data_IF_651037694713
#
_entry.id   IF_651037694713
#
_cell.length_a   1.000
_cell.length_b   1.000
_cell.length_c   1.000
_cell.angle_alpha   90.00
_cell.angle_beta   90.00
_cell.angle_gamma   90.00
#
_symmetry.space_group_name_H-M   'P 1'
#
loop_
_entity.id
_entity.type
_entity.pdbx_description
1 polymer ?
#
# COMPACT_ATOMS: atom_id res chain seq x y z
N UNK A 1 63.67 15.64 -30.12
CA UNK A 1 63.14 14.12 -29.74
C UNK A 1 62.28 13.38 -30.50
N UNK A 2 62.59 12.10 -30.96
CA UNK A 2 61.55 11.20 -31.65
C UNK A 2 60.53 11.54 -31.29
N UNK A 3 60.04 11.80 -32.66
CA UNK A 3 58.16 11.08 -32.58
C UNK A 3 57.52 12.80 -32.64
N UNK A 4 58.47 13.89 -32.40
CA UNK A 4 57.67 14.94 -32.42
C UNK A 4 58.28 16.21 -33.43
N UNK A 5 57.49 16.97 -33.42
CA UNK A 5 57.92 17.74 -35.24
C UNK A 5 58.85 18.66 -34.10
N UNK A 6 60.07 18.50 -34.85
CA UNK A 6 61.31 20.08 -34.43
C UNK A 6 61.37 20.89 -35.95
N UNK A 7 61.98 21.95 -35.49
CA UNK A 7 62.16 23.06 -36.56
C UNK A 7 63.21 23.90 -35.82
N UNK A 8 64.17 24.05 -36.93
CA UNK A 8 65.41 24.85 -36.50
C UNK A 8 65.23 26.29 -36.62
N UNK A 9 64.19 26.69 -36.79
CA UNK A 9 64.48 28.12 -37.53
C UNK A 9 65.13 28.94 -38.40
N UNK A 10 64.35 29.12 -39.17
CA UNK A 10 64.82 30.43 -40.54
C UNK A 10 66.10 31.06 -40.14
N UNK A 11 66.95 30.29 -41.01
CA UNK A 11 68.64 30.92 -41.10
C UNK A 11 68.44 32.61 -41.45
N UNK A 12 68.95 33.37 -40.52
CA UNK A 12 69.08 34.66 -40.72
C UNK A 12 70.08 34.63 -41.84
N UNK A 13 70.03 35.39 -42.75
CA UNK A 13 70.77 35.91 -44.11
C UNK A 13 70.25 36.64 -44.90
N UNK A 14 71.07 37.81 -45.32
CA UNK A 14 70.47 39.29 -45.92
C UNK A 14 70.47 38.99 -47.47
N UNK A 15 69.87 38.56 -48.25
CA UNK A 15 69.71 39.17 -49.88
C UNK A 15 68.68 38.07 -50.45
N UNK A 16 67.84 38.66 -51.71
CA UNK A 16 66.73 37.65 -51.72
C UNK A 16 66.74 36.77 -53.18
N UNK A 17 65.89 35.51 -53.31
CA UNK A 17 66.35 34.57 -53.93
C UNK A 17 67.69 33.67 -54.70
N UNK A 18 67.28 32.45 -52.98
CA UNK A 18 68.17 31.70 -52.73
C UNK A 18 67.94 29.94 -52.97
N UNK A 19 68.12 29.77 -53.22
CA UNK A 19 68.66 27.83 -53.03
C UNK A 19 69.65 27.19 -51.94
N UNK A 20 68.67 26.73 -50.98
CA UNK A 20 69.29 26.05 -50.16
C UNK A 20 70.14 24.73 -50.27
N UNK A 21 70.94 24.60 -50.07
CA UNK A 21 71.73 22.92 -49.87
C UNK A 21 72.69 22.81 -48.75
N UNK A 22 72.64 21.83 -48.50
CA UNK A 22 73.16 20.94 -47.25
C UNK A 22 74.45 20.07 -48.00
N UNK A 23 75.70 19.99 -46.84
CA UNK A 23 76.86 19.29 -47.21
C UNK A 23 76.92 17.69 -47.56
N UNK A 24 75.60 17.30 -46.90
CA UNK A 24 75.45 15.80 -46.58
C UNK A 24 73.89 15.64 -47.36
N UNK A 25 73.80 14.57 -48.15
CA UNK A 25 72.69 14.35 -49.11
C UNK A 25 71.49 13.38 -48.16
N UNK A 26 72.08 13.33 -46.95
CA UNK A 26 70.77 12.73 -46.08
C UNK A 26 70.77 13.67 -44.57
N UNK A 27 69.87 14.43 -44.51
CA UNK A 27 69.64 14.81 -42.97
C UNK A 27 68.92 13.24 -42.56
N UNK A 28 69.08 13.16 -40.75
CA UNK A 28 68.93 11.85 -40.28
C UNK A 28 67.29 11.69 -40.89
N UNK A 29 67.16 10.24 -40.68
CA UNK A 29 65.60 9.80 -40.72
C UNK A 29 64.79 10.66 -39.79
N UNK A 30 63.67 11.18 -40.87
CA UNK A 30 62.70 12.35 -40.26
C UNK A 30 62.72 13.71 -40.35
N UNK A 31 64.09 14.16 -40.84
CA UNK A 31 64.47 15.57 -40.90
C UNK A 31 64.41 15.99 -42.19
N UNK A 32 64.19 16.74 -42.46
CA UNK A 32 64.83 17.61 -44.17
C UNK A 32 64.96 18.98 -44.03
N UNK A 33 65.62 19.26 -45.52
CA UNK A 33 65.75 20.88 -45.14
C UNK A 33 64.71 21.04 -46.16
N UNK A 34 64.20 22.32 -46.03
CA UNK A 34 63.77 23.36 -47.06
C UNK A 34 64.27 24.14 -47.89
N UNK A 35 64.55 23.96 -48.96
CA UNK A 35 64.87 24.13 -49.87
C UNK A 35 65.10 26.02 -50.25
N UNK A 36 64.04 26.43 -50.38
CA UNK A 36 62.99 27.86 -50.04
C UNK A 36 63.58 28.65 -48.69
N UNK A 37 63.19 27.55 -47.86
CA UNK A 37 63.93 28.75 -46.38
C UNK A 37 64.91 28.79 -45.33
N UNK A 38 65.64 27.21 -46.03
CA UNK A 38 67.01 26.90 -45.28
C UNK A 38 66.86 26.25 -44.05
N UNK A 39 65.38 25.99 -43.75
CA UNK A 39 64.86 25.26 -42.16
C UNK A 39 64.78 23.74 -42.57
N UNK A 40 65.19 23.48 -41.00
CA UNK A 40 65.42 22.04 -41.06
C UNK A 40 64.14 21.41 -40.76
N UNK A 41 63.47 20.72 -41.00
CA UNK A 41 61.90 20.63 -40.48
C UNK A 41 61.72 18.61 -40.30
N UNK A 42 61.03 18.61 -39.43
CA UNK A 42 60.39 16.78 -39.36
C UNK A 42 60.34 16.52 -37.90
N UNK A 43 60.17 15.14 -38.29
CA UNK A 43 60.09 14.30 -37.03
C UNK A 43 60.68 13.27 -36.71
N UNK A 44 62.10 13.05 -36.03
CA UNK A 44 62.93 12.66 -35.82
C UNK A 44 62.46 10.57 -35.23
N UNK A 45 62.90 9.98 -36.78
CA UNK A 45 62.54 8.45 -35.95
C UNK A 45 63.46 7.62 -35.59
N UNK A 46 64.87 8.51 -35.31
CA UNK A 46 65.87 7.64 -34.66
C UNK A 46 66.69 8.30 -33.81
N UNK A 47 67.42 8.01 -32.63
CA UNK A 47 68.54 8.65 -32.02
C UNK A 47 69.65 8.94 -32.85
N UNK A 48 70.37 10.18 -32.49
CA UNK A 48 71.66 10.18 -33.24
C UNK A 48 72.59 11.40 -32.35
N UNK A 49 73.84 10.79 -32.02
CA UNK A 49 74.86 12.20 -31.87
C UNK A 49 74.93 12.91 -32.54
N UNK A 50 75.34 14.11 -31.90
CA UNK A 50 75.55 15.66 -32.47
C UNK A 50 76.14 15.26 -34.04
N UNK A 51 75.68 15.68 -34.96
CA UNK A 51 76.48 15.77 -36.34
C UNK A 51 76.11 17.25 -36.82
N UNK A 52 77.18 17.72 -37.00
CA UNK A 52 77.21 19.18 -37.89
C UNK A 52 76.81 19.05 -39.48
N UNK A 53 76.09 19.96 -39.48
CA UNK A 53 75.94 20.06 -41.04
C UNK A 53 76.06 21.53 -41.39
N UNK A 54 76.75 21.25 -42.67
CA UNK A 54 76.73 22.57 -43.24
C UNK A 54 75.89 22.80 -44.35
N UNK A 55 75.57 24.16 -44.40
CA UNK A 55 74.36 24.43 -45.02
C UNK A 55 74.54 25.79 -45.56
N UNK A 56 74.70 25.64 -47.08
CA UNK A 56 74.56 26.13 -47.86
C UNK A 56 73.72 27.84 -48.71
N UNK A 57 73.53 28.89 -48.52
CA UNK A 57 72.53 29.66 -49.27
C UNK A 57 73.67 30.07 -50.42
N UNK A 58 72.52 29.90 -52.09
CA UNK A 58 73.41 29.95 -53.03
C UNK A 58 72.49 31.18 -54.14
N UNK A 59 73.06 32.52 -54.69
CA UNK A 59 72.48 32.93 -55.15
C UNK A 59 72.96 32.60 -56.60
N UNK A 60 72.88 33.61 -57.85
CA UNK A 60 73.29 33.80 -58.78
C UNK A 60 74.57 35.03 -58.62
N UNK A 61 74.91 35.20 -57.23
CA UNK A 61 75.99 36.17 -57.67
C UNK A 61 77.08 35.55 -56.16
N UNK A 62 77.11 34.69 -55.38
CA UNK A 62 77.84 34.19 -54.69
C UNK A 62 76.87 32.86 -53.46
N UNK A 63 77.61 32.35 -52.73
CA UNK A 63 77.29 31.83 -51.87
C UNK A 63 77.75 31.69 -50.20
N UNK A 64 76.96 31.56 -49.35
CA UNK A 64 77.46 31.52 -48.12
C UNK A 64 77.15 30.40 -47.03
N UNK A 65 78.00 29.97 -46.23
CA UNK A 65 77.92 28.56 -45.57
C UNK A 65 77.53 28.84 -43.91
N UNK A 66 76.67 28.12 -43.51
CA UNK A 66 77.02 28.14 -41.89
C UNK A 66 76.73 26.46 -41.80
N UNK A 67 77.32 26.67 -40.20
CA UNK A 67 76.95 24.95 -39.51
C UNK A 67 75.87 25.03 -38.40
N UNK A 68 75.73 24.06 -38.49
CA UNK A 68 73.99 23.44 -37.73
C UNK A 68 74.47 22.44 -37.23
N UNK A 69 74.57 21.79 -35.95
CA UNK A 69 74.65 20.91 -35.21
C UNK A 69 73.70 20.30 -34.70
N UNK A 70 72.92 19.13 -35.01
CA UNK A 70 71.61 18.36 -34.54
C UNK A 70 72.05 17.56 -33.64
N UNK A 71 71.62 17.02 -32.60
CA UNK A 71 71.58 15.82 -31.95
C UNK A 71 70.22 15.37 -32.01
N UNK A 72 69.68 13.96 -31.58
CA UNK A 72 68.41 13.61 -31.68
C UNK A 72 68.63 12.72 -30.33
N UNK A 73 68.11 13.44 -29.12
CA UNK A 73 68.30 12.49 -28.07
C UNK A 73 67.06 11.58 -27.64
N UNK A 74 67.08 10.28 -27.24
CA UNK A 74 65.93 9.46 -27.40
C UNK A 74 65.41 9.61 -26.18
N UNK A 75 64.13 9.17 -26.11
CA UNK A 75 63.28 9.19 -24.97
C UNK A 75 64.34 8.36 -23.99
N UNK A 76 64.26 9.06 -22.60
CA UNK A 76 65.44 8.13 -21.14
C UNK A 76 64.15 7.34 -20.71
N UNK A 77 62.83 7.53 -20.65
CA UNK A 77 61.58 7.30 -19.45
C UNK A 77 60.44 7.33 -20.39
N UNK A 78 59.95 6.43 -20.36
CA UNK A 78 58.89 5.78 -20.81
C UNK A 78 57.93 5.16 -20.12
N UNK A 79 56.77 6.12 -19.99
CA UNK A 79 55.49 5.55 -18.97
C UNK A 79 54.48 4.93 -19.86
N UNK A 80 53.74 3.69 -19.47
CA UNK A 80 53.27 3.34 -20.14
C UNK A 80 51.08 4.27 -20.27
N UNK A 81 51.26 5.13 -19.51
CA UNK A 81 50.08 5.60 -19.41
C UNK A 81 50.49 7.17 -18.58
N UNK A 82 49.93 8.37 -18.48
CA UNK A 82 50.60 9.34 -17.88
C UNK A 82 49.49 10.08 -16.85
N UNK A 83 48.09 9.66 -16.77
CA UNK A 83 47.04 9.40 -16.16
C UNK A 83 46.66 8.32 -15.33
N UNK A 84 46.53 8.22 -13.96
CA UNK A 84 45.89 6.97 -12.97
C UNK A 84 44.98 7.48 -12.34
N UNK A 85 44.09 6.66 -11.80
CA UNK A 85 43.17 6.18 -10.85
C UNK A 85 43.54 5.07 -10.09
N UNK A 86 44.27 5.62 -8.64
CA UNK A 86 44.08 5.07 -8.15
C UNK A 86 43.93 4.94 -6.74
N UNK A 87 43.16 3.88 -5.96
CA UNK A 87 42.80 3.31 -4.63
C UNK A 87 43.86 4.23 -3.00
N UNK A 88 43.03 4.67 -2.63
CA UNK A 88 43.65 4.48 -1.14
C UNK A 88 43.48 3.37 -0.81
N UNK A 89 44.81 3.27 0.19
CA UNK A 89 45.26 2.04 1.03
C UNK A 89 45.36 0.80 -0.29
N UNK A 90 45.51 0.87 -1.20
CA UNK A 90 45.82 -0.64 -2.18
C UNK A 90 47.07 -0.58 -2.76
N UNK A 91 48.20 -0.91 -2.79
CA UNK A 91 49.74 -1.28 -3.24
C UNK A 91 49.21 -0.47 -4.65
N UNK A 92 50.36 0.52 -5.01
CA UNK A 92 50.37 0.49 -6.81
C UNK A 92 52.01 0.65 -6.62
N UNK A 93 52.00 0.41 -8.34
CA UNK A 93 53.12 0.06 -9.15
C UNK A 93 53.42 0.38 -10.46
N UNK A 94 54.24 1.37 -11.19
CA UNK A 94 54.20 1.47 -11.90
C UNK A 94 55.36 1.97 -12.97
N UNK A 95 56.12 1.14 -13.63
CA UNK A 95 57.64 0.74 -13.74
C UNK A 95 57.38 1.29 -15.29
N UNK A 96 58.59 2.59 -15.76
CA UNK A 96 58.85 2.72 -16.41
C UNK A 96 59.61 1.93 -17.03
N UNK A 97 59.31 2.34 -18.75
CA UNK A 97 60.61 1.84 -19.73
C UNK A 97 61.98 2.69 -19.31
N UNK A 98 63.04 2.04 -19.14
CA UNK A 98 64.42 3.20 -19.29
C UNK A 98 65.16 2.76 -20.63
N UNK A 99 65.38 3.40 -21.17
CA UNK A 99 66.57 3.34 -22.57
C UNK A 99 67.94 2.94 -22.30
N UNK A 100 67.88 3.72 -21.44
CA UNK A 100 69.46 4.41 -20.63
C UNK A 100 69.50 3.97 -19.10
N UNK A 101 70.61 4.26 -18.95
CA UNK A 101 70.86 4.27 -17.13
C UNK A 101 70.83 5.40 -17.00
N UNK A 102 69.64 5.91 -16.17
CA UNK A 102 69.63 7.58 -15.87
C UNK A 102 68.91 7.50 -14.62
N UNK A 103 69.47 8.89 -13.94
CA UNK A 103 68.53 9.16 -12.16
C UNK A 103 67.56 9.60 -12.71
N UNK A 104 66.72 8.75 -11.92
CA UNK A 104 65.16 9.54 -11.79
C UNK A 104 64.75 9.94 -10.39
N UNK A 105 64.15 11.39 -11.05
CA UNK A 105 64.12 12.55 -9.52
C UNK A 105 62.50 12.76 -9.47
N UNK A 106 62.33 13.56 -8.46
CA UNK A 106 60.89 14.62 -9.19
C UNK A 106 61.46 15.72 -9.03
N UNK A 107 60.89 16.22 -10.39
CA UNK A 107 61.35 17.35 -10.78
C UNK A 107 60.19 18.59 -10.31
N UNK A 108 58.89 18.84 -10.24
CA UNK A 108 58.43 19.34 -9.56
C UNK A 108 57.10 19.18 -9.09
N UNK A 109 56.15 19.27 -8.80
CA UNK A 109 54.86 18.60 -7.36
C UNK A 109 55.32 17.82 -6.26
N UNK A 110 54.16 16.74 -6.12
CA UNK A 110 54.95 15.26 -5.73
C UNK A 110 54.01 14.35 -5.48
N UNK A 111 54.79 13.19 -5.31
CA UNK A 111 53.78 12.18 -5.50
C UNK A 111 52.29 12.11 -4.55
N UNK A 112 51.53 11.56 -4.67
CA UNK A 112 51.05 11.19 -3.59
C UNK A 112 50.81 10.43 -2.27
N UNK A 113 50.25 10.87 -0.96
CA UNK A 113 51.62 10.78 0.52
C UNK A 113 51.39 9.25 -0.05
N UNK A 114 52.41 8.20 0.29
CA UNK A 114 52.63 6.76 0.39
C UNK A 114 53.06 6.98 -0.88
N UNK A 115 53.36 7.46 -1.78
CA UNK A 115 54.34 6.23 -2.96
C UNK A 115 55.69 7.61 -3.33
N UNK A 116 56.42 6.34 -3.72
CA UNK A 116 57.95 6.79 -3.72
C UNK A 116 58.34 6.58 -5.20
N UNK A 117 59.64 7.44 -5.22
CA UNK A 117 60.30 7.17 -6.66
C UNK A 117 61.41 6.54 -6.74
N UNK A 118 61.58 5.33 -7.31
CA UNK A 118 63.26 4.53 -7.04
C UNK A 118 64.17 5.70 -8.47
N UNK A 119 65.15 6.10 -7.58
CA UNK A 119 66.10 6.80 -8.27
C UNK A 119 66.65 6.05 -9.40
N UNK A 120 67.10 4.64 -9.14
CA UNK A 120 67.67 4.17 -9.95
C UNK A 120 67.33 3.34 -11.49
N UNK A 121 65.91 2.81 -11.05
CA UNK A 121 65.04 2.50 -11.94
C UNK A 121 63.37 3.12 -12.35
N UNK A 122 63.52 4.07 -11.84
CA UNK A 122 62.31 4.95 -12.36
C UNK A 122 60.98 4.13 -11.78
N UNK A 123 61.16 3.40 -10.94
CA UNK A 123 59.69 2.68 -10.60
C UNK A 123 59.02 3.43 -9.52
N UNK A 124 57.82 3.80 -9.53
CA UNK A 124 56.74 4.55 -8.73
C UNK A 124 55.96 3.47 -8.07
N UNK A 125 56.28 3.45 -6.66
CA UNK A 125 55.55 2.43 -5.85
C UNK A 125 55.39 3.26 -4.24
N UNK A 126 54.43 2.37 -3.70
CA UNK A 126 54.05 2.50 -2.79
C UNK A 126 52.22 2.06 -2.38
N UNK A 127 51.95 2.69 -1.10
CA UNK A 127 50.74 2.41 -0.97
C UNK A 127 49.89 4.27 -0.64
N UNK A 128 48.97 4.27 -1.43
CA UNK A 128 48.45 6.16 -0.66
C UNK A 128 47.68 5.52 -0.11
N UNK A 129 47.73 7.13 1.09
CA UNK A 129 47.56 7.12 2.58
C UNK A 129 46.32 8.24 2.65
N UNK A 130 46.26 8.99 1.30
CA UNK A 130 45.49 9.75 1.70
C UNK A 130 44.59 10.58 -0.24
N UNK A 131 43.01 10.76 0.36
CA UNK A 131 42.05 10.85 -1.03
C UNK A 131 43.00 12.12 -1.97
N UNK A 132 42.93 12.54 -3.27
CA UNK A 132 43.77 12.92 -4.22
C UNK A 132 42.51 13.38 -4.85
N UNK A 133 41.68 14.62 -5.12
CA UNK A 133 41.45 14.75 -6.39
C UNK A 133 41.85 14.83 -8.04
N UNK A 134 43.21 15.19 -8.03
CA UNK A 134 44.16 15.40 -9.14
C UNK A 134 45.48 16.07 -8.66
N UNK A 135 46.19 14.75 -8.50
CA UNK A 135 47.89 15.57 -8.62
C UNK A 135 48.56 15.37 -9.57
N UNK A 136 49.69 16.29 -10.15
CA UNK A 136 50.28 16.01 -11.01
C UNK A 136 51.86 16.57 -10.62
N UNK A 137 52.28 15.40 -11.02
CA UNK A 137 53.84 15.59 -10.72
C UNK A 137 54.91 15.77 -12.17
N UNK A 138 55.80 16.15 -12.11
CA UNK A 138 57.06 15.89 -13.03
C UNK A 138 58.07 14.98 -12.71
N UNK A 139 58.21 13.90 -13.39
CA UNK A 139 59.56 13.30 -13.33
C UNK A 139 60.71 14.13 -14.16
N UNK A 140 61.71 13.87 -13.81
CA UNK A 140 62.99 14.23 -14.45
C UNK A 140 63.80 12.60 -14.73
N UNK A 141 64.31 12.33 -15.83
CA UNK A 141 65.16 11.18 -15.94
C UNK A 141 66.36 12.05 -16.39
N UNK A 142 67.36 11.95 -15.95
CA UNK A 142 68.64 12.92 -16.29
C UNK A 142 69.99 11.79 -16.17
N UNK A 143 70.43 11.35 -17.69
CA UNK A 143 71.76 10.37 -17.77
C UNK A 143 72.44 11.85 -18.74
N UNK A 144 74.04 11.47 -19.03
CA UNK A 144 74.95 11.71 -19.82
C UNK A 144 74.90 14.04 -20.00
N UNK A 145 74.20 14.41 -19.18
CA UNK A 145 73.75 15.84 -19.49
C UNK A 145 72.76 16.69 -19.86
N UNK A 146 71.87 15.20 -20.13
CA UNK A 146 70.77 15.80 -20.86
C UNK A 146 69.79 15.08 -19.70
N UNK A 147 68.64 15.66 -19.83
CA UNK A 147 67.15 15.27 -18.83
C UNK A 147 65.73 15.40 -19.80
N UNK A 148 65.20 14.57 -19.63
CA UNK A 148 63.09 14.11 -20.17
C UNK A 148 62.59 14.29 -18.88
N UNK A 149 61.75 15.15 -18.98
CA UNK A 149 60.39 15.50 -18.30
C UNK A 149 59.32 14.81 -18.74
N UNK A 150 58.83 14.29 -17.77
CA UNK A 150 57.16 13.33 -17.96
C UNK A 150 56.23 14.17 -16.98
N UNK A 151 55.58 14.32 -17.26
CA UNK A 151 54.36 15.23 -16.27
C UNK A 151 53.53 13.60 -16.04
N UNK A 152 53.12 13.02 -14.71
CA UNK A 152 52.01 12.02 -14.31
C UNK A 152 50.87 12.73 -13.66
N UNK A 153 49.94 12.42 -14.00
CA UNK A 153 48.70 13.00 -12.99
C UNK A 153 48.43 11.83 -11.93
N UNK A 154 47.62 12.18 -11.34
CA UNK A 154 47.23 10.97 -10.51
C UNK A 154 45.70 11.30 -9.49
N UNK A 155 45.09 10.86 -9.68
CA UNK A 155 43.44 10.75 -8.78
C UNK A 155 43.57 9.90 -7.79
N UNK A 156 43.42 9.39 -6.85
CA UNK A 156 43.27 8.66 -5.40
C UNK A 156 41.90 8.62 -5.19
N UNK A 157 41.45 7.83 -5.04
CA UNK A 157 40.05 7.59 -4.45
C UNK A 157 39.82 7.12 -3.32
N UNK A 158 38.92 6.97 -2.41
CA UNK A 158 38.39 5.90 -1.58
C UNK A 158 37.87 5.02 -1.79
N UNK A 159 37.57 3.83 -1.88
CA UNK A 159 36.81 2.79 -2.24
C UNK A 159 35.60 2.71 -1.63
N UNK A 160 35.00 2.20 -2.34
CA UNK A 160 33.38 2.07 -1.68
C UNK A 160 33.30 1.39 -0.42
N UNK A 161 32.21 1.49 0.29
CA UNK A 161 32.47 0.50 1.62
C UNK A 161 30.88 0.79 2.32
N UNK A 162 30.36 0.02 2.72
CA UNK A 162 29.26 0.01 4.00
C UNK A 162 27.90 0.65 2.96
N UNK A 163 27.75 0.38 1.79
CA UNK A 163 26.51 0.34 0.99
C UNK A 163 25.47 -0.31 1.68
N UNK A 164 24.30 0.22 1.99
CA UNK A 164 23.11 -0.56 2.83
C UNK A 164 21.69 0.82 2.02
N UNK A 165 20.50 0.38 2.06
CA UNK A 165 19.63 1.19 2.35
C UNK A 165 18.80 1.27 3.29
N UNK A 166 17.89 1.41 4.32
CA UNK A 166 17.52 1.63 5.63
C UNK A 166 16.52 0.29 5.49
N UNK A 167 16.07 -0.44 4.66
CA UNK A 167 15.39 -1.45 4.71
C UNK A 167 16.33 -2.38 3.48
N UNK A 168 16.04 -3.88 3.74
CA UNK A 168 15.95 -4.85 2.31
C UNK A 168 15.45 -5.40 1.55
N UNK A 169 13.81 -4.91 2.75
CA UNK A 169 12.36 -5.40 2.20
C UNK A 169 11.27 -4.94 2.47
N UNK A 170 10.71 -4.18 1.66
CA UNK A 170 9.50 -2.93 1.42
C UNK A 170 8.20 -3.42 0.75
N UNK A 171 7.47 -3.27 1.35
CA UNK A 171 5.70 -2.92 1.41
C UNK A 171 5.64 -2.22 0.91
N UNK A 172 4.76 -1.79 -0.14
CA UNK A 172 4.49 -0.01 -0.20
C UNK A 172 3.45 -0.51 -0.72
N UNK A 173 2.20 0.67 -0.56
CA UNK A 173 0.59 0.39 -1.19
C UNK A 173 1.38 1.53 -2.56
N UNK A 174 0.51 0.32 -3.39
CA UNK A 174 0.47 1.29 -4.80
C UNK A 174 -0.10 2.80 -4.94
N UNK A 175 0.02 3.55 -6.45
CA UNK A 175 -0.41 5.26 -6.36
C UNK A 175 0.10 5.92 -5.33
N UNK A 176 1.15 5.39 -4.28
CA UNK A 176 1.36 6.41 -3.27
C UNK A 176 3.23 6.36 -3.23
N UNK A 177 3.27 7.85 -3.19
CA UNK A 177 5.20 8.13 -3.31
C UNK A 177 5.41 7.49 -2.63
N UNK A 178 6.89 6.92 -2.97
CA UNK A 178 7.85 6.50 -1.99
C UNK A 178 8.96 6.84 -2.64
N UNK A 179 10.12 7.46 -1.60
CA UNK A 179 11.13 7.37 -2.16
C UNK A 179 12.23 6.98 -0.67
N UNK A 180 13.41 6.61 -1.29
CA UNK A 180 14.57 6.46 -0.01
C UNK A 180 16.08 6.31 -0.82
N UNK A 181 16.79 6.65 -0.15
CA UNK A 181 18.18 7.15 -0.18
C UNK A 181 19.30 5.94 0.42
N UNK A 182 20.42 5.93 -0.64
CA UNK A 182 21.20 4.52 0.35
C UNK A 182 22.21 5.39 1.30
N UNK A 183 22.67 4.30 2.22
CA UNK A 183 23.82 4.82 2.70
C UNK A 183 24.85 4.57 2.51
N UNK A 184 26.37 5.12 2.07
CA UNK A 184 27.52 5.14 1.39
C UNK A 184 28.82 5.79 1.67
N UNK A 185 29.46 4.97 1.90
CA UNK A 185 31.00 5.64 2.15
C UNK A 185 31.96 5.79 0.82
N UNK A 186 32.83 6.41 0.70
CA UNK A 186 34.01 6.56 -0.12
C UNK A 186 33.47 7.42 -1.54
N UNK A 187 34.20 7.50 -2.59
CA UNK A 187 34.42 8.62 -3.55
C UNK A 187 33.30 8.30 -4.36
N UNK A 188 32.49 9.01 -5.10
CA UNK A 188 32.12 9.54 -6.38
C UNK A 188 31.27 8.31 -7.11
N UNK A 189 30.10 7.96 -6.10
CA UNK A 189 29.70 6.41 -6.66
C UNK A 189 28.62 6.70 -7.73
N UNK A 190 28.31 5.55 -8.60
CA UNK A 190 27.69 5.83 -9.80
C UNK A 190 26.57 4.51 -9.44
N UNK A 191 25.62 4.55 -9.93
CA UNK A 191 24.23 3.43 -9.09
C UNK A 191 23.73 3.37 -10.36
N UNK A 192 23.48 1.94 -10.14
CA UNK A 192 22.77 1.24 -11.35
C UNK A 192 22.02 -0.19 -11.00
N UNK A 193 21.24 -0.47 -11.77
CA UNK A 193 20.22 -1.99 -11.53
C UNK A 193 21.84 -3.02 -12.07
N UNK A 194 22.08 -3.88 -11.31
CA UNK A 194 22.82 -4.86 -11.68
C UNK A 194 22.12 -6.26 -12.14
N UNK A 195 21.18 -6.78 -10.86
CA UNK A 195 20.01 -7.51 -11.90
C UNK A 195 18.69 -7.62 -11.28
N UNK A 196 17.70 -8.35 -11.80
CA UNK A 196 16.54 -7.98 -11.58
C UNK A 196 16.32 -6.03 -11.96
N UNK A 197 14.87 -5.93 -11.56
CA UNK A 197 14.02 -4.93 -12.03
C UNK A 197 13.52 -3.91 -10.54
N UNK A 198 13.28 -2.42 -11.08
CA UNK A 198 12.49 -2.23 -9.97
C UNK A 198 10.81 -2.52 -10.48
N UNK A 199 10.03 -2.32 -9.38
CA UNK A 199 8.43 -1.99 -9.39
C UNK A 199 7.83 -1.35 -10.23
N UNK A 200 6.87 -1.74 -11.53
CA UNK A 200 7.09 -0.07 -12.79
C UNK A 200 6.71 0.85 -11.57
N UNK A 201 6.82 2.37 -12.17
CA UNK A 201 6.33 3.32 -11.46
C UNK A 201 7.57 3.42 -10.20
N UNK A 202 8.45 2.76 -10.04
CA UNK A 202 9.37 3.34 -9.09
C UNK A 202 10.75 3.44 -9.84
N UNK A 203 12.07 4.32 -10.19
CA UNK A 203 13.36 4.72 -10.78
C UNK A 203 14.16 4.95 -9.91
N UNK A 204 15.71 4.23 -10.15
CA UNK A 204 16.42 4.51 -9.64
C UNK A 204 17.61 5.94 -10.05
N UNK A 205 17.19 7.02 -9.27
CA UNK A 205 18.46 7.93 -9.52
C UNK A 205 19.55 7.27 -9.55
N UNK A 206 20.96 7.71 -10.55
CA UNK A 206 21.71 6.88 -10.77
C UNK A 206 23.05 7.68 -10.25
N UNK A 207 22.98 9.27 -9.73
CA UNK A 207 23.91 9.82 -9.10
C UNK A 207 23.69 9.86 -7.47
N UNK A 208 22.42 9.51 -7.23
CA UNK A 208 22.30 9.81 -5.61
C UNK A 208 22.11 8.46 -4.92
N UNK A 209 21.98 7.12 -5.95
CA UNK A 209 21.02 6.34 -5.49
C UNK A 209 19.51 5.88 -5.04
N UNK A 210 19.01 7.28 -4.78
CA UNK A 210 17.59 7.37 -4.64
C UNK A 210 17.01 6.31 -5.48
N UNK A 211 16.24 5.38 -5.00
CA UNK A 211 14.88 5.14 -5.64
C UNK A 211 13.16 5.62 -4.86
N UNK A 212 12.77 5.86 -6.47
CA UNK A 212 11.82 6.92 -5.97
C UNK A 212 10.59 6.84 -6.91
N UNK A 213 9.35 6.98 -6.93
CA UNK A 213 8.07 6.96 -7.30
C UNK A 213 6.97 6.51 -7.02
N UNK A 214 6.43 5.88 -7.54
CA UNK A 214 4.75 5.62 -7.10
C UNK A 214 4.54 4.30 -7.68
N UNK A 215 4.15 2.80 -7.48
CA UNK A 215 4.48 1.76 -8.04
C UNK A 215 3.15 2.03 -8.35
N UNK A 216 2.52 1.28 -9.84
CA UNK A 216 1.69 1.06 -10.57
C UNK A 216 1.39 -0.33 -10.80
N UNK A 217 1.62 -1.07 -10.39
CA UNK A 217 1.33 -2.62 -10.30
C UNK A 217 1.72 -3.18 -8.98
N UNK A 218 0.40 -4.29 -8.56
CA UNK A 218 0.81 -5.45 -7.69
C UNK A 218 1.39 -6.69 -7.56
N UNK A 219 2.40 -6.47 -6.85
CA UNK A 219 3.86 -7.39 -7.10
C UNK A 219 3.81 -7.99 -5.95
N UNK A 220 4.34 -9.52 -6.08
CA UNK A 220 5.04 -10.11 -4.87
C UNK A 220 6.16 -10.52 -4.68
N UNK A 221 7.45 -9.94 -3.64
CA UNK A 221 8.59 -10.61 -3.63
C UNK A 221 9.31 -10.35 -4.89
N UNK A 222 9.12 -9.19 -5.40
CA UNK A 222 10.31 -8.50 -6.73
C UNK A 222 11.22 -8.16 -6.20
N UNK A 223 12.39 -9.31 -6.90
CA UNK A 223 13.94 -8.69 -6.17
C UNK A 223 14.85 -8.34 -7.20
N UNK A 224 15.52 -6.92 -7.07
CA UNK A 224 16.58 -6.05 -7.51
C UNK A 224 17.59 -6.14 -6.57
N UNK A 225 18.61 -6.01 -7.63
CA UNK A 225 20.31 -5.63 -6.80
C UNK A 225 20.93 -4.66 -7.25
N UNK A 226 20.87 -3.14 -6.49
CA UNK A 226 21.37 -2.04 -6.85
C UNK A 226 22.88 -1.98 -6.54
N UNK A 227 23.70 -1.91 -7.53
CA UNK A 227 25.32 -1.49 -7.97
C UNK A 227 25.63 -0.14 -7.54
N UNK A 228 26.24 0.29 -6.79
CA UNK A 228 26.95 1.28 -6.59
C UNK A 228 28.69 1.43 -7.13
N UNK A 229 29.15 1.60 -7.72
CA UNK A 229 30.54 2.00 -8.70
C UNK A 229 31.15 2.92 -8.82
N UNK A 230 32.48 3.34 -8.68
CA UNK A 230 33.17 4.19 -8.60
C UNK A 230 34.71 3.40 -9.33
N UNK A 231 35.76 4.62 -10.27
CA UNK A 231 36.94 3.93 -10.80
C UNK A 231 37.62 2.61 -10.04
N UNK A 232 37.42 2.83 -9.11
CA UNK A 232 38.55 1.61 -7.95
C UNK A 232 37.87 0.55 -7.12
N UNK A 233 36.39 0.17 -7.06
CA UNK A 233 35.53 -0.36 -6.06
C UNK A 233 34.28 -0.49 -6.73
N UNK A 234 33.12 -1.26 -6.15
CA UNK A 234 31.87 -1.45 -6.22
C UNK A 234 31.49 -1.96 -5.01
N UNK A 235 30.29 -1.98 -4.63
CA UNK A 235 29.13 -2.43 -3.49
C UNK A 235 28.21 -2.95 -4.27
N UNK A 236 26.99 -4.34 -3.79
CA UNK A 236 26.11 -4.24 -4.18
C UNK A 236 25.20 -4.22 -2.84
N UNK A 237 23.85 -3.82 -3.19
CA UNK A 237 22.96 -4.39 -2.32
C UNK A 237 21.54 -5.16 -2.74
N UNK A 238 20.82 -6.31 -2.45
CA UNK A 238 19.53 -6.87 -2.87
C UNK A 238 18.46 -5.73 -2.25
N UNK A 239 17.40 -5.93 -2.66
CA UNK A 239 16.28 -5.45 -2.23
C UNK A 239 14.99 -6.12 -2.95
N UNK A 240 14.19 -6.22 -2.07
CA UNK A 240 12.78 -7.02 -2.23
C UNK A 240 11.68 -5.92 -2.31
N UNK A 241 10.94 -5.85 -3.25
CA UNK A 241 9.63 -5.17 -2.88
C UNK A 241 8.50 -5.83 -3.21
N UNK A 242 6.93 -5.56 -2.07
CA UNK A 242 6.05 -6.22 -2.18
C UNK A 242 5.09 -5.20 -2.60
N UNK A 243 3.91 -4.88 -3.42
CA UNK A 243 3.24 -3.87 -3.60
C UNK A 243 1.57 -4.31 -3.75
N UNK A 244 0.80 -3.84 -2.64
CA UNK A 244 -0.51 -3.69 -2.65
C UNK A 244 -1.26 -2.60 -3.20
N UNK A 245 -2.62 -2.38 -3.03
CA UNK A 245 -3.55 -2.07 -3.38
C UNK A 245 -4.24 -1.65 -1.94
N UNK A 246 -4.13 -0.71 -1.60
CA UNK A 246 -4.62 -0.75 0.09
C UNK A 246 -6.40 -0.91 -0.05
N UNK A 247 -6.51 -1.22 0.98
CA UNK A 247 -7.92 -1.76 1.41
C UNK A 247 -8.60 -0.14 1.66
N UNK A 248 -9.61 0.40 0.81
CA UNK A 248 -10.04 1.52 1.30
C UNK A 248 -11.34 2.15 1.06
N UNK A 249 -12.04 1.46 0.23
CA UNK A 249 -13.90 0.75 0.89
C UNK A 249 -13.92 -0.48 0.91
N UNK A 250 -14.84 -0.57 2.23
CA UNK A 250 -15.81 -2.27 2.83
C UNK A 250 -16.82 -1.65 2.90
N UNK A 251 -17.71 -2.13 2.26
CA UNK A 251 -19.30 -1.95 2.13
C UNK A 251 -20.14 -3.44 2.32
N UNK A 252 -21.12 -3.64 2.97
CA UNK A 252 -22.15 -4.46 2.78
C UNK A 252 -23.31 -3.76 1.90
N UNK A 253 -24.53 -4.52 1.35
CA UNK A 253 -25.21 -3.77 0.30
C UNK A 253 -26.31 -2.66 1.47
N UNK A 254 -26.50 -3.04 3.18
CA UNK A 254 -26.95 -2.53 3.90
C UNK A 254 -26.10 -2.72 5.08
N UNK A 255 -26.69 -1.64 6.08
CA UNK A 255 -26.18 -1.29 7.75
C UNK A 255 -26.83 -2.44 8.71
N UNK A 256 -27.95 -2.65 8.05
CA UNK A 256 -28.76 -3.92 9.07
C UNK A 256 -29.28 -4.46 8.46
N UNK A 257 -29.54 -5.93 8.25
CA UNK A 257 -29.93 -7.27 7.95
C UNK A 257 -30.81 -7.54 8.76
N UNK A 258 -32.30 -8.00 8.34
CA UNK A 258 -33.16 -8.40 9.12
C UNK A 258 -33.23 -9.87 8.07
N UNK A 259 -33.52 -11.20 8.83
CA UNK A 259 -33.47 -12.39 8.77
C UNK A 259 -34.31 -13.44 9.38
N UNK A 260 -34.86 -14.46 8.43
CA UNK A 260 -35.99 -15.06 9.45
C UNK A 260 -35.31 -16.37 9.86
N UNK A 261 -35.43 -16.83 11.21
CA UNK A 261 -35.01 -17.91 11.71
C UNK A 261 -35.20 -19.07 10.93
N UNK A 262 -34.17 -20.26 10.83
CA UNK A 262 -34.25 -21.63 9.97
C UNK A 262 -34.24 -20.74 8.03
N UNK A 263 -34.07 -19.77 7.89
CA UNK A 263 -34.34 -19.50 6.48
C UNK A 263 -32.57 -19.70 6.11
N UNK A 264 -32.11 -19.47 4.55
CA UNK A 264 -30.63 -19.38 4.18
C UNK A 264 -31.03 -17.47 4.03
N UNK A 265 -29.28 -17.13 4.70
CA UNK A 265 -29.17 -16.62 4.73
C UNK A 265 -27.73 -15.94 4.42
N UNK A 266 -27.47 -15.07 3.45
CA UNK A 266 -26.13 -14.93 2.58
C UNK A 266 -25.67 -13.50 2.35
N UNK A 267 -24.65 -13.52 2.44
CA UNK A 267 -24.26 -11.28 2.37
C UNK A 267 -22.90 -11.51 1.85
N UNK A 268 -22.40 -10.59 1.32
CA UNK A 268 -21.03 -10.51 0.48
C UNK A 268 -20.80 -9.44 0.38
N UNK A 269 -19.52 -8.63 1.37
CA UNK A 269 -18.92 -7.50 1.28
C UNK A 269 -18.42 -7.03 -0.16
N UNK A 270 -18.03 -5.48 -0.79
CA UNK A 270 -17.37 -5.16 -1.44
C UNK A 270 -16.45 -4.43 -1.00
N UNK A 271 -15.28 -4.81 -1.44
CA UNK A 271 -13.77 -3.97 -1.11
C UNK A 271 -13.20 -3.91 -2.21
N UNK A 272 -12.67 -2.38 -1.86
CA UNK A 272 -11.31 -2.05 -3.02
C UNK A 272 -10.33 -2.56 -2.37
N UNK A 273 -9.47 -3.06 -2.88
CA UNK A 273 -7.30 -3.86 -2.63
C UNK A 273 -7.29 -4.93 -3.50
N UNK A 274 -6.61 -5.51 -3.05
CA UNK A 274 -5.35 -7.27 -3.73
C UNK A 274 -5.96 -7.71 -2.32
N UNK A 275 -5.29 -8.86 -1.88
CA UNK A 275 -4.60 -9.59 -1.32
C UNK A 275 -5.74 -9.65 0.13
N UNK A 276 -6.49 -9.32 0.23
CA UNK A 276 -7.30 -9.14 0.78
C UNK A 276 -8.06 -10.51 2.08
N UNK A 277 -7.68 -10.09 3.55
CA UNK A 277 -8.08 -11.49 4.34
C UNK A 277 -9.02 -10.43 5.23
N UNK A 278 -10.37 -11.13 5.47
CA UNK A 278 -11.04 -10.64 6.39
C UNK A 278 -11.66 -10.88 7.55
N UNK A 279 -11.79 -10.59 8.94
CA UNK A 279 -11.82 -10.63 10.07
C UNK A 279 -13.14 -10.13 10.93
N UNK A 280 -13.57 -11.19 11.45
CA UNK A 280 -14.58 -10.19 12.71
C UNK A 280 -13.49 -9.68 13.85
N UNK A 281 -13.99 -8.59 14.17
CA UNK A 281 -13.06 -7.73 14.84
C UNK A 281 -13.84 -7.45 16.51
N UNK A 282 -14.71 -7.63 16.20
CA UNK A 282 -15.79 -7.38 16.95
C UNK A 282 -17.25 -7.58 16.90
N UNK A 283 -18.14 -8.26 18.28
CA UNK A 283 -19.30 -9.11 17.88
C UNK A 283 -19.26 -10.41 17.85
N UNK A 284 -20.34 -11.19 18.18
CA UNK A 284 -20.62 -12.49 17.42
C UNK A 284 -21.62 -12.85 16.66
N UNK A 285 -21.47 -13.47 15.89
CA UNK A 285 -22.52 -14.53 15.15
C UNK A 285 -23.91 -14.71 15.77
N UNK A 286 -24.88 -14.48 15.05
CA UNK A 286 -26.03 -15.54 15.33
C UNK A 286 -26.17 -17.32 14.93
N UNK A 287 -26.38 -17.73 16.02
CA UNK A 287 -25.99 -19.52 16.07
C UNK A 287 -26.67 -19.48 14.78
N UNK A 288 -26.14 -20.58 13.83
CA UNK A 288 -26.53 -21.06 12.42
C UNK A 288 -25.43 -20.44 11.45
N UNK A 289 -24.81 -19.17 11.59
CA UNK A 289 -24.40 -18.16 10.44
C UNK A 289 -22.74 -18.72 10.95
N UNK A 290 -22.15 -18.15 9.83
CA UNK A 290 -20.79 -18.39 9.83
C UNK A 290 -20.09 -17.25 8.93
N UNK A 291 -19.01 -17.13 8.95
CA UNK A 291 -18.15 -16.43 8.49
C UNK A 291 -17.11 -16.46 7.76
N UNK A 292 -16.58 -16.07 5.95
CA UNK A 292 -15.64 -16.70 5.60
C UNK A 292 -14.26 -15.64 6.26
N UNK A 293 -13.38 -16.07 6.37
CA UNK A 293 -12.33 -14.94 6.12
C UNK A 293 -11.32 -14.63 5.24
N UNK A 294 -11.64 -16.01 4.30
CA UNK A 294 -11.20 -15.04 2.53
C UNK A 294 -12.25 -14.31 1.96
N UNK A 295 -13.60 -14.26 1.92
CA UNK A 295 -14.24 -13.73 1.13
C UNK A 295 -14.94 -12.74 1.90
N UNK A 296 -15.13 -12.55 3.15
CA UNK A 296 -15.81 -11.76 4.11
C UNK A 296 -17.42 -12.35 3.91
N UNK A 297 -17.61 -13.42 3.67
CA UNK A 297 -19.22 -14.06 3.16
C UNK A 297 -19.98 -14.35 4.65
N UNK A 298 -20.92 -13.62 4.96
CA UNK A 298 -21.68 -14.46 6.20
C UNK A 298 -22.64 -15.14 5.59
N UNK A 299 -22.72 -16.01 5.91
CA UNK A 299 -23.63 -17.10 5.45
C UNK A 299 -24.32 -18.03 6.38
N UNK A 300 -25.30 -18.65 6.19
CA UNK A 300 -25.94 -19.70 7.02
C UNK A 300 -27.47 -20.09 6.97
N UNK A 301 -27.83 -20.68 8.34
CA UNK A 301 -29.09 -20.44 8.61
C UNK A 301 -29.61 -20.25 10.14
N UNK A 302 -29.88 -19.34 10.54
CA UNK A 302 -29.64 -19.24 12.19
C UNK A 302 -30.70 -19.63 12.36
N UNK A 303 -30.48 -20.02 13.87
CA UNK A 303 -31.17 -21.19 14.14
C UNK A 303 -32.13 -20.52 15.63
N UNK A 304 -32.02 -19.80 16.09
CA UNK A 304 -32.64 -19.07 17.58
C UNK A 304 -32.84 -17.40 16.80
N UNK A 305 -33.80 -16.55 17.03
CA UNK A 305 -34.22 -15.11 17.85
C UNK A 305 -33.47 -14.65 18.27
N UNK A 306 -32.88 -13.53 17.57
CA UNK A 306 -31.78 -12.58 18.47
C UNK A 306 -32.22 -11.06 18.69
N UNK A 307 -31.91 -10.33 19.70
CA UNK A 307 -31.90 -8.84 19.57
C UNK A 307 -30.97 -8.02 18.03
N UNK A 308 -31.21 -7.07 17.83
CA UNK A 308 -29.91 -6.47 17.12
C UNK A 308 -28.47 -6.97 17.81
N UNK A 309 -27.72 -7.65 16.79
CA UNK A 309 -26.05 -8.09 17.16
C UNK A 309 -25.14 -6.97 16.14
N UNK A 310 -24.54 -6.02 16.91
CA UNK A 310 -23.20 -5.02 16.07
C UNK A 310 -22.72 -5.96 15.89
N UNK A 311 -21.77 -6.13 14.48
CA UNK A 311 -20.62 -6.75 13.89
C UNK A 311 -19.91 -5.68 13.47
N UNK A 312 -18.49 -5.82 13.70
CA UNK A 312 -17.51 -4.74 13.33
C UNK A 312 -16.36 -5.96 12.47
N UNK A 313 -16.62 -5.96 11.17
CA UNK A 313 -15.67 -6.28 10.03
C UNK A 313 -14.55 -5.70 9.59
N UNK A 314 -13.56 -6.47 9.42
CA UNK A 314 -12.06 -5.52 9.05
C UNK A 314 -11.76 -6.44 7.68
N UNK A 315 -11.35 -5.58 6.80
CA UNK A 315 -10.68 -6.17 5.61
C UNK A 315 -9.40 -5.86 5.57
N UNK A 316 -8.44 -6.89 5.54
CA UNK A 316 -6.97 -5.80 5.71
C UNK A 316 -5.97 -6.54 4.78
N UNK A 317 -4.60 -6.21 4.20
CA UNK A 317 -3.62 -6.53 3.51
C UNK A 317 -2.49 -6.09 3.68
N UNK A 318 -1.12 -6.50 3.35
CA UNK A 318 0.05 -6.00 3.97
C UNK A 318 0.38 -4.73 4.13
N UNK A 319 -0.86 -3.75 3.47
CA UNK A 319 -0.18 -2.42 3.50
C UNK A 319 -1.32 -1.66 3.82
N UNK A 320 -2.24 -1.92 4.73
CA UNK A 320 -3.19 -1.59 5.79
C UNK A 320 -5.11 -2.18 5.86
N UNK A 321 -5.68 -1.67 6.10
CA UNK A 321 -7.13 -2.05 7.10
C UNK A 321 -7.82 -0.91 6.67
N UNK A 322 -9.15 -1.54 5.99
CA UNK A 322 -10.39 -1.06 6.35
C UNK A 322 -11.53 -1.67 6.91
N UNK A 323 -12.47 -0.55 7.78
CA UNK A 323 -13.42 -1.20 8.97
C UNK A 323 -14.95 -1.14 8.93
N UNK A 324 -16.23 -2.04 8.51
CA UNK A 324 -17.31 -1.68 8.45
C UNK A 324 -18.19 -2.18 9.88
N UNK A 325 -19.26 -1.78 10.17
CA UNK A 325 -19.85 -1.86 11.07
C UNK A 325 -20.82 -2.15 10.12
N UNK A 326 -22.09 -3.40 10.35
CA UNK A 326 -23.02 -4.12 10.62
C UNK A 326 -23.73 -4.53 11.56
N UNK A 327 -25.40 -4.42 10.97
CA UNK A 327 -25.92 -5.29 12.51
C UNK A 327 -27.10 -6.44 11.65
N UNK A 328 -26.80 -7.45 12.72
CA UNK A 328 -27.96 -8.76 11.87
C UNK A 328 -28.79 -8.98 13.34
N UNK A 329 -30.01 -9.36 12.67
CA UNK A 329 -30.96 -9.57 13.59
C UNK A 329 -32.07 -10.32 12.81
N UNK A 330 -32.00 -11.69 14.11
CA UNK A 330 -33.03 -12.73 13.58
C UNK A 330 -34.76 -12.72 13.76
N UNK A 331 -35.55 -13.18 13.21
CA UNK A 331 -36.66 -12.60 13.50
C UNK A 331 -37.80 -14.11 13.61
N UNK A 332 -38.46 -14.19 14.21
CA UNK A 332 -39.61 -15.53 14.22
C UNK A 332 -40.33 -14.66 13.06
N UNK A 333 -40.41 -15.58 12.08
CA UNK A 333 -41.88 -14.75 11.46
C UNK A 333 -42.98 -15.20 11.79
N UNK A 334 -44.09 -13.92 11.64
CA UNK A 334 -45.64 -13.97 12.54
C UNK A 334 -46.25 -14.85 11.59
N UNK A 335 -47.31 -15.77 12.83
CA UNK A 335 -48.13 -16.95 12.30
C UNK A 335 -49.41 -16.58 13.17
N UNK A 336 -50.36 -17.24 12.83
CA UNK A 336 -51.72 -17.98 13.58
C UNK A 336 -52.23 -16.03 13.98
N UNK A 337 -52.27 -15.34 12.80
CA UNK A 337 -52.79 -14.19 12.88
C UNK A 337 -54.22 -14.01 13.17
N UNK A 338 -55.10 -14.01 14.64
CA UNK A 338 -56.14 -14.03 14.36
C UNK A 338 -56.40 -13.30 15.92
N UNK A 339 -57.97 -12.79 15.33
CA UNK A 339 -59.13 -12.57 16.96
C UNK A 339 -60.02 -14.02 17.11
N UNK A 340 -60.47 -13.41 18.31
CA UNK A 340 -61.29 -14.64 18.81
C UNK A 340 -62.71 -14.77 17.99
N UNK A 341 -62.73 -13.55 17.66
CA UNK A 341 -64.21 -14.06 16.30
C UNK A 341 -63.90 -13.23 14.96
N UNK A 342 -64.06 -13.74 14.17
CA UNK A 342 -64.66 -12.88 13.05
C UNK A 342 -65.38 -11.67 12.54
N UNK A 343 -66.70 -11.42 13.69
CA UNK A 343 -67.27 -10.73 13.82
C UNK A 343 -68.16 -10.03 15.13
N UNK A 344 -67.94 -8.81 15.04
CA UNK A 344 -68.52 -8.44 16.31
C UNK A 344 -69.56 -7.32 16.52
N UNK A 345 -70.18 -7.39 17.26
CA UNK A 345 -71.32 -6.83 17.33
C UNK A 345 -71.36 -5.78 18.69
N UNK A 346 -71.25 -4.53 18.59
CA UNK A 346 -70.49 -3.34 19.28
C UNK A 346 -72.00 -2.88 19.80
N UNK A 347 -71.64 -2.65 20.80
CA UNK A 347 -73.21 -1.28 21.72
C UNK A 347 -73.31 -0.41 21.67
N UNK A 348 -73.54 0.92 21.25
CA UNK A 348 -73.20 2.59 21.48
C UNK A 348 -73.53 2.71 23.23
N UNK A 349 -72.48 2.75 23.27
CA UNK A 349 -72.15 3.52 24.60
C UNK A 349 -71.40 2.76 25.56
N UNK A 350 -71.28 1.56 25.26
CA UNK A 350 -70.63 0.95 26.01
C UNK A 350 -69.04 0.03 25.69
N UNK A 351 -68.36 -0.01 26.59
CA UNK A 351 -66.72 0.09 26.37
C UNK A 351 -66.88 -1.82 25.63
N UNK A 352 -65.60 -1.91 24.79
CA UNK A 352 -65.27 -2.92 24.01
C UNK A 352 -64.01 -2.83 24.11
N UNK A 353 -63.44 -4.39 23.92
CA UNK A 353 -62.00 -4.48 24.05
C UNK A 353 -61.65 -5.86 23.13
N UNK A 354 -60.97 -6.10 22.76
CA UNK A 354 -60.88 -7.54 21.97
C UNK A 354 -59.21 -7.53 21.76
N UNK A 355 -58.57 -8.78 21.96
CA UNK A 355 -57.03 -8.55 21.69
C UNK A 355 -56.64 -10.01 20.83
N UNK A 356 -55.60 -9.97 19.69
CA UNK A 356 -55.46 -10.86 18.99
C UNK A 356 -54.51 -11.72 19.46
N UNK A 357 -54.45 -12.86 18.81
CA UNK A 357 -53.35 -13.96 19.05
C UNK A 357 -52.54 -13.56 18.20
N UNK A 358 -51.06 -13.87 18.16
CA UNK A 358 -50.27 -14.05 16.82
C UNK A 358 -48.74 -14.68 17.53
N UNK A 359 -48.51 -15.75 16.79
CA UNK A 359 -47.19 -16.16 17.20
C UNK A 359 -45.99 -15.43 16.12
N UNK A 360 -44.77 -15.70 16.69
CA UNK A 360 -43.77 -14.68 15.95
C UNK A 360 -43.44 -13.63 16.91
N UNK A 361 -41.88 -12.93 16.48
CA UNK A 361 -41.60 -11.92 17.47
C UNK A 361 -41.32 -10.46 16.62
N UNK A 362 -41.88 -9.72 17.77
CA UNK A 362 -41.69 -8.30 17.72
C UNK A 362 -42.90 -7.74 17.06
N UNK A 363 -44.42 -7.77 16.79
CA UNK A 363 -45.54 -7.74 16.30
C UNK A 363 -45.98 -6.32 16.22
N UNK A 364 -46.43 -5.60 14.97
CA UNK A 364 -46.87 -4.34 15.43
C UNK A 364 -48.00 -4.43 14.18
N UNK A 365 -49.17 -3.59 14.60
CA UNK A 365 -50.39 -3.40 13.62
C UNK A 365 -50.40 -2.35 13.15
N UNK A 366 -51.19 -2.50 11.91
CA UNK A 366 -51.76 -1.13 11.43
C UNK A 366 -53.59 -1.92 10.67
N UNK A 367 -53.88 -0.83 10.16
CA UNK A 367 -55.12 -1.16 9.62
C UNK A 367 -54.85 -0.95 7.73
N UNK A 368 -55.25 -1.59 6.91
CA UNK A 368 -54.79 -1.43 5.56
C UNK A 368 -56.61 -1.46 4.53
N UNK A 369 -57.22 -1.67 4.98
CA UNK A 369 -58.69 -0.93 5.15
C UNK A 369 -59.72 -0.48 5.53
N UNK A 370 -60.57 0.62 5.32
CA UNK A 370 -61.64 0.88 6.12
C UNK A 370 -60.74 1.74 7.40
N UNK A 371 -61.85 1.85 7.95
CA UNK A 371 -61.81 3.03 9.02
C UNK A 371 -62.72 2.38 10.33
N UNK A 372 -62.54 2.49 11.48
CA UNK A 372 -62.93 1.81 12.92
C UNK A 372 -64.14 2.93 13.01
N UNK A 373 -65.23 2.19 13.74
CA UNK A 373 -66.24 3.11 14.17
C UNK A 373 -65.77 4.03 15.13
N UNK A 374 -66.26 5.23 14.98
CA UNK A 374 -66.29 6.22 15.92
C UNK A 374 -66.39 6.16 17.35
N UNK A 375 -64.75 6.12 17.92
CA UNK A 375 -64.64 5.60 19.72
C UNK A 375 -63.85 4.61 19.35
N UNK A 376 -64.14 3.54 19.27
CA UNK A 376 -62.75 2.29 19.01
C UNK A 376 -61.53 2.87 18.27
N UNK A 377 -60.62 2.20 18.78
CA UNK A 377 -58.89 2.25 18.55
C UNK A 377 -58.37 1.06 18.14
N UNK A 378 -57.23 0.93 17.37
CA UNK A 378 -56.53 0.09 17.07
C UNK A 378 -55.20 0.79 17.84
N UNK A 379 -54.55 -0.33 18.88
CA UNK A 379 -53.39 -0.22 19.53
C UNK A 379 -52.13 -0.97 18.82
N UNK A 380 -51.40 -0.27 18.13
CA UNK A 380 -50.58 -0.51 16.98
C UNK A 380 -49.82 -1.46 17.58
N UNK A 381 -49.05 -1.65 19.10
CA UNK A 381 -48.31 -2.80 19.34
C UNK A 381 -48.75 -3.74 19.95
N UNK A 382 -50.21 -3.74 20.44
CA UNK A 382 -50.61 -4.82 20.80
C UNK A 382 -52.02 -5.76 19.73
N UNK A 383 -51.85 -5.04 19.05
CA UNK A 383 -52.92 -4.96 17.82
C UNK A 383 -54.58 -5.12 19.05
N UNK A 384 -54.56 -4.59 19.96
CA UNK A 384 -55.74 -4.31 20.89
C UNK A 384 -56.80 -3.59 20.09
N UNK A 385 -58.12 -4.20 20.00
CA UNK A 385 -58.86 -3.22 19.32
C UNK A 385 -59.74 -2.82 20.24
N UNK A 386 -60.01 -1.23 21.03
CA UNK A 386 -61.12 -1.07 22.24
C UNK A 386 -61.18 0.13 22.52
N UNK A 387 -61.92 0.77 23.17
CA UNK A 387 -63.09 1.93 23.00
C UNK A 387 -64.53 1.70 23.38
N UNK A 388 -65.07 3.01 23.27
CA UNK A 388 -66.72 3.12 23.12
C UNK A 388 -67.21 3.45 21.98
N UNK A 389 -67.75 3.08 21.18
CA UNK A 389 -68.67 3.53 19.76
C UNK A 389 -69.56 4.38 20.53
N UNK A 390 -69.76 5.63 19.64
CA UNK A 390 -70.68 6.50 19.34
C UNK A 390 -71.28 6.90 18.76
N UNK A 391 -70.97 6.37 17.32
CA UNK A 391 -72.12 6.00 16.46
C UNK A 391 -72.81 4.87 16.15
N UNK A 392 -73.90 5.01 15.21
CA UNK A 392 -74.86 3.57 15.29
C UNK A 392 -73.71 3.54 13.72
N UNK A 393 -73.83 2.43 13.22
CA UNK A 393 -73.44 2.16 11.41
C UNK A 393 -73.76 0.53 11.25
N UNK A 394 -73.71 0.81 9.54
CA UNK A 394 -73.76 -0.83 8.96
C UNK A 394 -72.63 -1.64 9.70
N UNK A 395 -72.66 -3.02 9.57
CA UNK A 395 -71.33 -3.73 8.72
C UNK A 395 -70.28 -3.31 8.02
N UNK A 396 -69.10 -3.09 8.87
CA UNK A 396 -68.25 -2.66 8.57
C UNK A 396 -66.90 -3.91 8.18
N UNK A 397 -66.02 -4.07 7.07
CA UNK A 397 -65.58 -5.25 7.20
C UNK A 397 -63.61 -4.01 7.05
N UNK A 398 -63.24 -4.34 8.70
CA UNK A 398 -61.90 -3.61 8.79
C UNK A 398 -60.62 -4.69 8.68
N UNK A 399 -59.64 -4.63 7.61
CA UNK A 399 -58.81 -5.89 7.62
C UNK A 399 -57.52 -5.14 8.46
N UNK A 400 -57.02 -5.81 9.25
CA UNK A 400 -55.33 -5.63 9.79
C UNK A 400 -54.57 -6.89 9.94
N UNK A 401 -53.64 -5.40 9.27
CA UNK A 401 -52.24 -6.01 9.29
C UNK A 401 -51.28 -6.44 10.32
N UNK A 402 -51.26 -7.47 10.86
CA UNK A 402 -49.30 -7.91 11.68
C UNK A 402 -48.18 -7.89 10.73
N UNK A 403 -47.01 -7.24 11.05
CA UNK A 403 -46.21 -7.39 10.34
C UNK A 403 -44.94 -7.20 11.36
N UNK A 404 -43.57 -7.39 10.64
CA UNK A 404 -42.46 -7.64 11.34
C UNK A 404 -41.44 -7.47 10.07
N UNK A 405 -40.26 -7.05 10.34
CA UNK A 405 -39.31 -6.52 9.45
C UNK A 405 -39.09 -8.09 8.42
N UNK A 406 -39.29 -9.29 8.89
CA UNK A 406 -39.16 -10.56 7.97
C UNK A 406 -40.43 -11.13 7.54
N UNK A 407 -41.94 -10.65 8.06
CA UNK A 407 -42.92 -10.75 7.41
C UNK A 407 -43.83 -10.54 8.02
N UNK A 408 -45.50 -10.51 7.09
CA UNK A 408 -46.40 -10.23 7.57
C UNK A 408 -48.01 -10.51 7.16
N UNK A 409 -48.86 -11.08 8.55
CA UNK A 409 -50.29 -11.59 8.15
C UNK A 409 -51.72 -10.48 8.37
N UNK A 410 -52.30 -10.74 7.53
CA UNK A 410 -54.17 -9.98 7.86
C UNK A 410 -54.83 -11.39 7.79
N UNK A 411 -56.03 -9.91 8.49
CA UNK A 411 -57.14 -10.76 8.92
C UNK A 411 -58.23 -9.61 8.82
N UNK A 412 -59.44 -10.02 8.35
CA UNK A 412 -60.39 -8.91 8.06
C UNK A 412 -61.54 -9.11 9.25
N UNK A 413 -62.11 -8.18 9.99
CA UNK A 413 -62.95 -8.27 11.09
C UNK A 413 -64.23 -7.95 10.51
N UNK A 414 -65.60 -7.86 10.56
CA UNK A 414 -66.64 -7.75 10.59
C UNK A 414 -67.16 -6.97 11.62
N UNK A 415 -67.12 -5.27 12.21
CA UNK A 415 -67.61 -5.07 12.92
C UNK A 415 -68.75 -4.18 12.85
N UNK A 416 -70.12 -4.41 13.65
CA UNK A 416 -71.29 -3.61 13.54
C UNK A 416 -71.70 -2.53 15.04
N UNK A 417 -72.11 -1.27 14.98
CA UNK A 417 -72.93 -0.66 15.87
C UNK A 417 -73.70 -0.57 16.06
N UNK A 418 -74.59 -1.60 16.70
CA UNK A 418 -76.43 -1.34 17.06
C UNK A 418 -76.43 -0.75 18.54
N UNK A 419 -77.94 0.01 18.83
CA UNK A 419 -78.31 -0.19 20.22
C UNK A 419 -78.52 -1.25 20.63
N UNK A 420 -79.22 -1.14 22.63
CA UNK A 420 -79.54 -1.93 23.19
C UNK A 420 -80.51 -2.49 22.75
N UNK A 421 -81.65 -3.36 22.54
CA UNK A 421 -82.81 -3.32 21.63
C UNK A 421 -83.45 -3.63 23.52
N UNK A 422 -84.43 -2.95 23.48
CA UNK A 422 -85.45 -2.46 24.72
C UNK A 422 -85.45 -4.01 25.07
N UNK A 423 -86.20 -5.19 24.05
CA UNK A 423 -86.18 -6.45 23.94
C UNK A 423 -85.11 -7.29 24.68
N UNK A 424 -84.53 -6.77 25.01
CA UNK A 424 -82.95 -8.06 25.63
C UNK A 424 -83.13 -7.30 27.16
N UNK A 425 -83.41 -5.76 27.23
CA UNK A 425 -83.64 -5.65 29.00
C UNK A 425 -84.87 -6.23 29.15
N UNK A 426 -85.66 -6.31 28.69
CA UNK A 426 -87.05 -6.64 29.09
C UNK A 426 -87.31 -8.06 29.37
N UNK A 427 -86.16 -9.25 28.68
CA UNK A 427 -85.75 -10.26 28.71
C UNK A 427 -85.27 -10.53 29.81
N UNK A 428 -83.97 -9.96 30.06
CA UNK A 428 -83.25 -9.67 31.17
C UNK A 428 -83.71 -9.51 32.25
N UNK A 429 -84.85 -8.75 32.29
CA UNK A 429 -85.55 -8.18 33.67
C UNK A 429 -86.70 -9.45 34.14
N UNK A 430 -87.61 -10.01 32.93
CA UNK A 430 -88.17 -11.34 33.33
C UNK A 430 -87.17 -12.20 33.59
N UNK A 431 -86.35 -12.53 33.29
CA UNK A 431 -85.21 -13.53 33.66
C UNK A 431 -85.36 -13.58 34.95
N UNK A 432 -84.55 -12.43 35.48
CA UNK A 432 -84.41 -12.08 36.69
C UNK A 432 -84.83 -12.43 37.37
N UNK A 433 -86.58 -11.21 37.37
CA UNK A 433 -88.12 -11.62 38.32
C UNK A 433 -87.98 -13.01 37.85
N UNK A 434 -88.08 -14.50 37.49
CA UNK A 434 -88.24 -15.96 37.26
C UNK A 434 -87.43 -16.59 38.37
N UNK A 435 -86.00 -16.02 38.32
CA UNK A 435 -84.77 -16.09 38.97
C UNK A 435 -85.44 -16.14 40.21
N UNK A 436 -85.61 -14.60 40.78
CA UNK A 436 -86.12 -14.52 41.78
C UNK A 436 -87.08 -15.27 42.45
N UNK A 437 -88.22 -15.06 41.30
CA UNK A 437 -89.93 -15.92 42.17
C UNK A 437 -89.08 -17.19 41.87
N UNK A 438 -88.28 -18.33 41.53
CA UNK A 438 -87.67 -19.76 41.69
C UNK A 438 -87.21 -19.98 43.07
N UNK A 439 -86.10 -19.04 43.76
CA UNK A 439 -85.05 -18.48 44.79
C UNK A 439 -86.65 -18.63 45.64
N UNK A 440 -87.26 -18.12 45.53
CA UNK A 440 -87.91 -17.56 47.09
C UNK A 440 -88.94 -18.69 46.76
N UNK A 441 -89.66 -19.48 45.67
CA UNK A 441 -90.41 -20.57 46.21
C UNK A 441 -89.47 -21.98 46.49
N UNK A 442 -88.69 -22.07 46.57
CA UNK A 442 -87.39 -23.06 46.97
C UNK A 442 -87.44 -22.40 48.44
N UNK A 443 -86.87 -21.36 48.65
CA UNK A 443 -86.81 -21.32 50.07
C UNK A 443 -88.40 -21.58 51.01
N UNK A 444 -89.34 -21.07 50.22
CA UNK A 444 -90.45 -21.19 51.26
C UNK A 444 -91.07 -22.86 51.05
N UNK A 445 -90.02 -23.40 50.12
CA UNK A 445 -90.81 -25.01 50.16
C UNK A 445 -89.45 -25.55 51.10
N UNK A 446 -88.42 -25.05 51.13
CA UNK A 446 -87.34 -25.49 52.17
C UNK A 446 -88.33 -25.37 53.97
N UNK A 447 -88.81 -24.14 54.44
CA UNK A 447 -89.23 -23.50 55.39
C UNK A 447 -90.34 -24.16 55.98
N UNK A 448 -91.25 -24.83 54.29
CA UNK A 448 -92.73 -25.29 54.92
C UNK A 448 -91.97 -26.82 55.09
N UNK A 449 -90.88 -27.83 54.80
CA UNK A 449 -90.17 -28.69 54.88
C UNK A 449 -89.63 -28.70 56.16
N UNK A 450 -89.00 -27.60 56.63
CA UNK A 450 -88.65 -27.60 58.09
C UNK A 450 -90.17 -27.74 59.11
N UNK A 451 -90.80 -27.45 58.51
CA UNK A 451 -92.15 -26.46 59.89
C UNK A 451 -93.00 -28.17 59.65
N UNK A 452 -92.64 -28.69 58.62
CA UNK A 452 -93.94 -30.43 58.87
C UNK A 452 -92.51 -31.22 59.48
N UNK A 453 -90.93 -31.10 59.46
CA UNK A 453 -90.36 -31.51 59.87
C UNK A 453 -90.48 -31.33 62.09
N UNK A 454 -90.44 -30.17 62.29
CA UNK A 454 -90.94 -29.82 63.67
C UNK A 454 -91.75 -30.23 64.09
N UNK A 455 -92.90 -30.30 63.31
CA UNK A 455 -94.41 -30.69 63.95
C UNK A 455 -94.71 -32.28 63.75
N UNK A 456 -93.71 -33.25 63.04
CA UNK A 456 -93.41 -34.79 63.03
C UNK A 456 -92.64 -34.95 64.61
N UNK A 457 -91.92 -34.16 64.65
CA UNK A 457 -90.90 -33.98 65.92
C UNK A 457 -91.87 -33.72 67.27
N UNK A 458 -92.64 -32.74 67.26
CA UNK A 458 -93.60 -32.72 68.30
C UNK A 458 -94.52 -34.06 68.50
N UNK A 459 -95.07 -34.28 67.31
CA UNK A 459 -96.34 -35.77 67.16
C UNK A 459 -95.40 -36.64 67.99
N UNK A 460 -94.09 -36.92 67.72
CA UNK A 460 -93.61 -38.57 68.06
C UNK A 460 -93.10 -38.06 69.70
N UNK A 461 -93.04 -37.08 70.03
CA UNK A 461 -92.49 -36.52 71.28
C UNK A 461 -93.51 -36.61 72.51
N UNK A 462 -95.00 -36.24 72.25
CA UNK A 462 -96.36 -36.85 72.76
C UNK A 462 -96.56 -38.07 72.84
N UNK A 463 -96.12 -38.90 71.57
CA UNK A 463 -96.53 -40.11 71.99
C UNK A 463 -95.72 -41.10 72.81
N UNK A 464 -94.55 -40.62 73.42
CA UNK A 464 -93.50 -41.14 73.89
C UNK A 464 -94.34 -41.03 75.84
N UNK A 465 -94.83 -40.19 75.74
CA UNK A 465 -95.21 -39.21 77.19
C UNK A 465 -96.85 -40.48 77.80
N UNK A 466 -97.31 -41.07 76.77
CA UNK A 466 -98.78 -41.70 77.48
C UNK A 466 -98.47 -43.52 77.51
N UNK A 467 -97.28 -43.62 77.47
CA UNK A 467 -96.82 -44.89 77.84
C UNK A 467 -95.72 -45.13 79.34
N UNK A 468 -96.54 -44.62 80.53
CA UNK A 468 -95.90 -45.61 81.26
C UNK A 468 -96.95 -45.12 82.43
#
# INVERSE_FOLDING_TARGET
MIGQTVCSGIPLVRNIGRKWEMSSESVRAGLSLSCSTGEICGIPTRASLSVTYSITARNDVGSASGEVSLEVIPEYIFFPQTSFIISVEQPFMLTPTLQRTAVVSVFSGSLPAGLTVNASTGVISGTPTERVSSQSVTINAQSDGASQKVVLTFTVLLPLSAFSYPQSTYILPRSQSFSDTPLITGDVPVYSIESGELPPGLTLDSVNGMIYGSPSQSITDQNVVIKAENAVSNQTFPLSFTTRILPTVLHYSQDVYYTPINSLFSISPECDGDYIQYSLIDGTLPSGLSFSTSSGVIEGSPVNSTQIMVLTVNATNEVGSVQVVISICVRIPLSLFQYPKSSYRLVRGKSFTVIPSVQGDAPRFRMTSSVLPDGIQLNEMTGEISGIPSTLGDPIDVTIQVWNEVGSEETTLTLVVKRFTILAIVLMIIGGVILFCFVVLVIARMVSINNIRKGSLKTLKNKQYQKI
#
